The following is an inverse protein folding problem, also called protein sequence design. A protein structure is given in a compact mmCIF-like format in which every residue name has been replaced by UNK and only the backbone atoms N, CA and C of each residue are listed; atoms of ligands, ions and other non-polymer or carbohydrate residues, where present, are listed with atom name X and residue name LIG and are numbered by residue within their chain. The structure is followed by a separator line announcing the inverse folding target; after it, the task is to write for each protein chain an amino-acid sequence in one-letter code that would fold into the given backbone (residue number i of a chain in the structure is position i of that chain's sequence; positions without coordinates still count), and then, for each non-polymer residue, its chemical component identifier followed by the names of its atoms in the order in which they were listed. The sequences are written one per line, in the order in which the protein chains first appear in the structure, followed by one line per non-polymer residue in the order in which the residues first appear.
data_IF_422361346378
#
_entry.id   IF_422361346378
#
_cell.length_a   1.000
_cell.length_b   1.000
_cell.length_c   1.000
_cell.angle_alpha   90.00
_cell.angle_beta   90.00
_cell.angle_gamma   90.00
#
_symmetry.space_group_name_H-M   'P 1'
#
loop_
_entity.id
_entity.type
_entity.pdbx_description
1 polymer ?
2 non-polymer ?
3 non-polymer ?
4 water ?
#
# COMPACT_ATOMS: atom_id res chain seq x y z
N UNK A 8 14.75 -15.48 19.27
CA UNK A 8 13.53 -15.31 18.48
C UNK A 8 13.11 -13.86 18.36
N UNK A 9 13.13 -13.35 17.13
CA UNK A 9 12.66 -11.99 16.90
C UNK A 9 11.45 -11.98 15.96
N UNK A 10 10.50 -11.08 16.18
CA UNK A 10 9.21 -11.20 15.48
C UNK A 10 9.26 -10.85 14.00
N UNK A 11 10.25 -10.08 13.55
CA UNK A 11 10.32 -9.65 12.16
C UNK A 11 11.71 -9.86 11.60
N UNK A 12 11.82 -10.16 10.31
CA UNK A 12 13.16 -10.22 9.69
C UNK A 12 13.89 -8.90 9.84
N UNK A 13 15.20 -8.97 9.73
CA UNK A 13 16.02 -7.76 9.75
C UNK A 13 15.52 -6.78 8.71
N UNK A 14 15.54 -5.50 9.07
CA UNK A 14 15.17 -4.35 8.24
C UNK A 14 13.65 -4.20 8.16
N UNK A 15 12.87 -5.12 8.74
CA UNK A 15 11.42 -5.04 8.73
C UNK A 15 10.94 -4.42 10.03
N UNK A 16 9.86 -3.66 9.95
CA UNK A 16 9.30 -2.93 11.07
C UNK A 16 8.08 -3.68 11.61
N UNK A 17 8.12 -3.99 12.90
CA UNK A 17 7.01 -4.62 13.58
C UNK A 17 5.95 -3.59 13.99
N UNK A 18 4.69 -3.91 13.72
CA UNK A 18 3.60 -3.03 14.12
C UNK A 18 2.32 -3.86 14.27
N UNK A 19 1.81 -3.95 15.50
CA UNK A 19 0.55 -4.61 15.79
C UNK A 19 0.47 -6.00 15.17
N UNK A 20 1.51 -6.79 15.40
CA UNK A 20 1.50 -8.19 15.02
C UNK A 20 1.87 -8.49 13.59
N UNK A 21 2.28 -7.48 12.82
CA UNK A 21 2.69 -7.66 11.44
C UNK A 21 4.04 -6.97 11.23
N UNK A 22 4.67 -7.31 10.12
CA UNK A 22 5.96 -6.80 9.73
C UNK A 22 5.82 -6.01 8.44
N UNK A 23 6.48 -4.86 8.38
CA UNK A 23 6.40 -3.98 7.22
C UNK A 23 7.77 -3.67 6.68
N UNK A 24 7.84 -3.46 5.38
CA UNK A 24 9.09 -3.19 4.69
C UNK A 24 8.80 -2.14 3.64
N UNK A 25 9.51 -1.02 3.69
CA UNK A 25 9.42 -0.03 2.63
C UNK A 25 10.64 -0.16 1.73
N UNK A 26 10.40 -0.32 0.44
CA UNK A 26 11.47 -0.52 -0.52
C UNK A 26 12.39 0.69 -0.59
N UNK A 27 13.63 0.45 -1.02
CA UNK A 27 14.64 1.50 -1.28
C UNK A 27 14.80 1.67 -2.80
N UNK A 28 13.88 1.13 -3.61
CA UNK A 28 13.90 1.22 -5.06
C UNK A 28 12.46 1.41 -5.52
N UNK A 29 12.28 1.69 -6.81
CA UNK A 29 10.94 1.93 -7.35
C UNK A 29 10.61 0.96 -8.47
N UNK A 30 9.38 0.46 -8.45
CA UNK A 30 8.84 -0.41 -9.48
C UNK A 30 7.41 0.01 -9.78
N UNK A 31 6.88 -0.49 -10.89
CA UNK A 31 5.47 -0.26 -11.15
C UNK A 31 4.63 -1.17 -10.24
N UNK A 32 3.30 -1.00 -10.31
CA UNK A 32 2.43 -1.59 -9.31
C UNK A 32 2.47 -3.12 -9.39
N UNK A 33 2.40 -3.66 -10.60
CA UNK A 33 2.44 -5.11 -10.76
C UNK A 33 3.79 -5.67 -10.32
N UNK A 34 4.87 -5.05 -10.74
CA UNK A 34 6.18 -5.49 -10.28
C UNK A 34 6.32 -5.34 -8.77
N UNK A 35 5.59 -4.39 -8.18
CA UNK A 35 5.59 -4.25 -6.73
C UNK A 35 4.92 -5.44 -6.07
N UNK A 36 3.78 -5.89 -6.63
CA UNK A 36 3.13 -7.10 -6.09
C UNK A 36 4.08 -8.28 -6.11
N UNK A 37 4.73 -8.50 -7.25
CA UNK A 37 5.65 -9.62 -7.36
C UNK A 37 6.75 -9.51 -6.31
N UNK A 38 7.38 -8.34 -6.23
CA UNK A 38 8.44 -8.12 -5.25
C UNK A 38 8.02 -8.56 -3.85
N UNK A 39 6.79 -8.26 -3.44
CA UNK A 39 6.36 -8.65 -2.11
C UNK A 39 6.20 -10.17 -2.02
N UNK A 40 5.59 -10.77 -3.04
CA UNK A 40 5.42 -12.22 -3.04
C UNK A 40 6.76 -12.94 -2.93
N UNK A 41 7.80 -12.39 -3.56
CA UNK A 41 9.09 -13.06 -3.57
C UNK A 41 9.67 -13.20 -2.16
N UNK A 42 9.26 -12.35 -1.21
CA UNK A 42 9.74 -12.44 0.17
C UNK A 42 8.60 -12.90 1.06
N UNK A 43 7.67 -13.68 0.51
CA UNK A 43 6.58 -14.20 1.31
C UNK A 43 5.74 -13.12 1.96
N UNK A 44 5.45 -12.04 1.23
CA UNK A 44 4.68 -10.94 1.77
C UNK A 44 3.67 -10.49 0.73
N UNK A 45 2.99 -9.39 1.04
CA UNK A 45 1.91 -8.92 0.20
C UNK A 45 1.96 -7.40 0.13
N UNK A 46 1.88 -6.86 -1.08
CA UNK A 46 1.71 -5.42 -1.26
C UNK A 46 0.63 -4.94 -0.30
N UNK A 47 0.97 -3.95 0.52
CA UNK A 47 0.28 -3.76 1.79
C UNK A 47 -1.22 -3.63 1.58
N UNK A 48 -1.96 -4.44 2.33
CA UNK A 48 -3.42 -4.35 2.44
C UNK A 48 -3.74 -3.83 3.82
N UNK A 49 -4.53 -2.76 3.89
CA UNK A 49 -4.78 -2.04 5.12
C UNK A 49 -6.11 -2.50 5.70
N UNK A 50 -6.09 -2.96 6.96
CA UNK A 50 -7.27 -3.49 7.63
C UNK A 50 -7.79 -2.61 8.77
N UNK A 51 -7.06 -1.57 9.17
CA UNK A 51 -7.46 -0.76 10.31
C UNK A 51 -7.04 0.70 10.09
N UNK A 52 -7.79 1.60 10.72
CA UNK A 52 -7.44 3.03 10.68
C UNK A 52 -6.06 3.25 11.30
N UNK A 53 -5.78 2.58 12.42
CA UNK A 53 -4.47 2.73 13.06
C UNK A 53 -3.36 2.34 12.10
N UNK A 54 -3.57 1.27 11.32
CA UNK A 54 -2.57 0.82 10.37
C UNK A 54 -2.38 1.84 9.26
N UNK A 55 -3.47 2.40 8.75
CA UNK A 55 -3.37 3.43 7.74
C UNK A 55 -2.61 4.65 8.25
N UNK A 56 -2.88 5.09 9.48
CA UNK A 56 -2.16 6.23 10.01
C UNK A 56 -0.68 5.93 10.09
N UNK A 57 -0.34 4.73 10.58
CA UNK A 57 1.04 4.28 10.69
C UNK A 57 1.75 4.30 9.35
N UNK A 58 1.09 3.80 8.31
CA UNK A 58 1.73 3.75 7.00
C UNK A 58 1.82 5.14 6.39
N UNK A 59 0.78 5.96 6.55
CA UNK A 59 0.81 7.29 5.95
C UNK A 59 1.87 8.17 6.60
N UNK A 60 2.00 8.11 7.93
CA UNK A 60 3.08 8.84 8.60
C UNK A 60 4.43 8.55 7.97
N UNK A 61 4.75 7.27 7.78
CA UNK A 61 6.05 6.94 7.22
C UNK A 61 6.19 7.41 5.78
N UNK A 62 5.12 7.32 4.99
CA UNK A 62 5.17 7.81 3.62
C UNK A 62 5.33 9.33 3.58
N UNK A 63 4.57 10.02 4.42
CA UNK A 63 4.67 11.47 4.55
C UNK A 63 6.07 11.88 5.01
N UNK A 64 6.55 11.30 6.12
CA UNK A 64 7.86 11.66 6.64
C UNK A 64 8.96 11.47 5.60
N UNK A 65 8.96 10.33 4.94
CA UNK A 65 9.99 10.00 3.97
C UNK A 65 9.84 10.78 2.69
N UNK A 66 8.70 11.43 2.46
CA UNK A 66 8.40 12.11 1.20
C UNK A 66 8.55 11.13 0.03
N UNK A 67 7.98 9.96 0.18
CA UNK A 67 8.06 8.95 -0.88
C UNK A 67 6.65 8.62 -1.36
N UNK A 68 6.37 8.67 -2.66
CA UNK A 68 5.15 8.17 -3.26
C UNK A 68 5.25 6.64 -3.33
N UNK A 69 4.26 5.97 -2.76
CA UNK A 69 4.39 4.57 -2.39
C UNK A 69 3.13 3.81 -2.73
N UNK A 70 3.27 2.74 -3.52
CA UNK A 70 2.15 1.89 -3.87
C UNK A 70 1.58 1.21 -2.63
N UNK A 71 0.26 1.06 -2.62
CA UNK A 71 -0.40 0.11 -1.73
C UNK A 71 -1.15 -0.90 -2.59
N UNK A 72 -1.57 -1.99 -1.95
CA UNK A 72 -2.18 -3.08 -2.68
C UNK A 72 -3.65 -2.86 -2.92
N UNK A 73 -3.98 -1.85 -3.74
CA UNK A 73 -5.35 -1.44 -3.96
C UNK A 73 -5.48 -0.90 -5.37
N UNK A 74 -6.54 -1.31 -6.07
CA UNK A 74 -6.72 -0.93 -7.46
C UNK A 74 -8.19 -0.97 -7.82
N UNK A 75 -8.54 -0.23 -8.87
CA UNK A 75 -9.82 -0.41 -9.57
C UNK A 75 -9.57 -0.87 -11.00
N UNK A 76 -8.62 -1.80 -11.16
CA UNK A 76 -8.34 -2.35 -12.48
C UNK A 76 -9.52 -3.13 -13.04
N UNK A 77 -10.04 -4.10 -12.27
CA UNK A 77 -11.04 -5.01 -12.82
C UNK A 77 -12.31 -4.26 -13.21
N UNK A 78 -12.82 -3.39 -12.34
CA UNK A 78 -13.95 -2.56 -12.71
C UNK A 78 -13.73 -1.13 -12.22
N UNK A 79 -13.67 -0.20 -13.16
CA UNK A 79 -13.37 1.18 -12.84
C UNK A 79 -14.35 1.74 -11.82
N UNK A 80 -13.80 2.41 -10.81
CA UNK A 80 -14.59 3.00 -9.75
C UNK A 80 -14.93 2.05 -8.62
N UNK A 81 -14.62 0.76 -8.76
CA UNK A 81 -14.77 -0.21 -7.67
C UNK A 81 -13.38 -0.63 -7.23
N UNK A 82 -12.97 -0.16 -6.06
CA UNK A 82 -11.61 -0.38 -5.58
C UNK A 82 -11.59 -1.66 -4.77
N UNK A 83 -10.58 -2.48 -5.02
CA UNK A 83 -10.46 -3.75 -4.33
C UNK A 83 -9.01 -3.93 -3.92
N UNK A 84 -8.82 -4.51 -2.74
CA UNK A 84 -7.49 -4.88 -2.30
C UNK A 84 -7.03 -6.15 -3.02
N UNK A 85 -5.72 -6.39 -2.99
CA UNK A 85 -5.15 -7.49 -3.76
C UNK A 85 -5.52 -8.81 -3.13
N UNK A 86 -5.89 -8.83 -1.86
CA UNK A 86 -6.36 -10.06 -1.25
C UNK A 86 -7.83 -10.30 -1.54
N UNK A 87 -8.41 -9.54 -2.46
CA UNK A 87 -9.80 -9.68 -2.78
C UNK A 87 -10.74 -8.84 -1.94
N UNK A 88 -10.31 -8.39 -0.77
CA UNK A 88 -11.22 -7.64 0.09
C UNK A 88 -11.66 -6.37 -0.62
N UNK A 89 -12.91 -5.95 -0.45
CA UNK A 89 -13.37 -4.71 -1.06
C UNK A 89 -13.01 -3.49 -0.22
N UNK A 90 -12.84 -2.35 -0.87
CA UNK A 90 -12.57 -1.11 -0.16
C UNK A 90 -13.83 -0.65 0.57
N UNK A 91 -13.76 -0.61 1.89
CA UNK A 91 -14.95 -0.33 2.69
C UNK A 91 -15.22 1.17 2.76
N UNK A 92 -16.48 1.54 3.03
CA UNK A 92 -16.82 2.97 3.08
C UNK A 92 -16.06 3.73 4.15
N UNK A 93 -15.64 3.05 5.22
CA UNK A 93 -14.90 3.72 6.28
C UNK A 93 -13.50 4.15 5.85
N UNK A 94 -13.04 3.75 4.66
CA UNK A 94 -11.72 4.14 4.15
C UNK A 94 -11.75 5.31 3.18
N UNK A 95 -12.94 5.80 2.80
CA UNK A 95 -13.01 6.86 1.78
C UNK A 95 -12.37 8.16 2.28
N UNK A 96 -12.33 8.38 3.60
CA UNK A 96 -11.74 9.60 4.13
C UNK A 96 -10.32 9.83 3.66
N UNK A 97 -9.57 8.75 3.39
CA UNK A 97 -8.12 8.87 3.19
C UNK A 97 -7.74 9.36 1.80
N UNK A 98 -8.64 9.27 0.84
CA UNK A 98 -8.34 9.81 -0.49
C UNK A 98 -8.05 11.30 -0.38
N UNK A 99 -7.00 11.75 -1.06
CA UNK A 99 -6.74 13.19 -1.12
C UNK A 99 -7.91 13.91 -1.76
N UNK A 100 -8.03 15.20 -1.44
CA UNK A 100 -9.06 16.04 -2.04
C UNK A 100 -9.00 15.92 -3.55
N UNK A 101 -10.17 15.72 -4.17
CA UNK A 101 -10.26 15.59 -5.61
C UNK A 101 -9.96 14.21 -6.16
N UNK A 102 -9.66 13.24 -5.29
CA UNK A 102 -9.32 11.89 -5.72
C UNK A 102 -10.39 10.90 -5.26
N UNK A 103 -10.49 9.74 -5.93
CA UNK A 103 -9.72 9.33 -7.12
C UNK A 103 -10.31 9.99 -8.35
N UNK A 104 -9.46 10.57 -9.19
CA UNK A 104 -9.93 11.30 -10.35
C UNK A 104 -9.67 10.59 -11.67
N UNK A 105 -8.93 9.49 -11.66
CA UNK A 105 -8.73 8.63 -12.84
C UNK A 105 -8.29 9.44 -14.07
N UNK A 106 -7.39 10.40 -13.86
CA UNK A 106 -6.95 11.25 -14.97
C UNK A 106 -5.95 10.48 -15.82
N UNK A 107 -6.26 10.32 -17.10
CA UNK A 107 -5.45 9.48 -17.97
C UNK A 107 -5.57 8.02 -17.66
N UNK A 108 -6.64 7.61 -16.98
CA UNK A 108 -6.85 6.25 -16.51
C UNK A 108 -5.81 5.87 -15.45
N UNK A 109 -6.19 6.08 -14.20
CA UNK A 109 -5.34 5.82 -13.04
C UNK A 109 -6.06 4.78 -12.20
N UNK A 110 -5.45 3.60 -12.07
CA UNK A 110 -6.15 2.45 -11.53
C UNK A 110 -5.48 1.85 -10.30
N UNK A 111 -4.38 2.44 -9.81
CA UNK A 111 -3.64 1.88 -8.68
C UNK A 111 -3.46 2.96 -7.61
N UNK A 112 -3.71 2.58 -6.35
CA UNK A 112 -3.65 3.55 -5.26
C UNK A 112 -2.25 3.68 -4.70
N UNK A 113 -1.93 4.89 -4.22
CA UNK A 113 -0.64 5.21 -3.65
C UNK A 113 -0.80 6.10 -2.43
N UNK A 114 0.19 6.03 -1.54
CA UNK A 114 0.33 7.04 -0.49
C UNK A 114 0.94 8.28 -1.13
N UNK A 115 0.23 9.40 -1.06
CA UNK A 115 0.69 10.63 -1.67
C UNK A 115 0.40 11.77 -0.71
N UNK A 116 1.45 12.31 -0.08
CA UNK A 116 1.27 13.40 0.85
C UNK A 116 0.58 12.96 2.11
N UNK A 117 -0.59 13.51 2.39
CA UNK A 117 -1.34 13.20 3.60
C UNK A 117 -2.40 12.14 3.41
N UNK A 118 -2.59 11.66 2.19
CA UNK A 118 -3.68 10.76 1.90
C UNK A 118 -3.36 9.86 0.73
N UNK A 119 -4.39 9.36 0.05
CA UNK A 119 -4.24 8.43 -1.05
C UNK A 119 -4.47 9.13 -2.38
N UNK A 120 -3.81 8.65 -3.42
CA UNK A 120 -4.03 9.08 -4.79
C UNK A 120 -4.15 7.85 -5.68
N UNK A 121 -4.95 7.95 -6.74
CA UNK A 121 -4.91 6.95 -7.80
C UNK A 121 -3.95 7.46 -8.87
N UNK A 122 -3.05 6.58 -9.32
CA UNK A 122 -2.06 6.95 -10.32
C UNK A 122 -1.94 5.85 -11.37
N UNK A 123 -1.16 6.15 -12.41
CA UNK A 123 -0.97 5.21 -13.50
C UNK A 123 -0.16 4.01 -13.01
N UNK A 124 -0.69 2.80 -13.25
CA UNK A 124 -0.07 1.59 -12.72
C UNK A 124 1.30 1.31 -13.32
N UNK A 125 1.59 1.85 -14.50
CA UNK A 125 2.91 1.77 -15.15
C UNK A 125 3.97 2.61 -14.53
N UNK A 126 3.58 3.55 -13.68
CA UNK A 126 4.56 4.43 -13.05
C UNK A 126 5.37 3.67 -12.01
N UNK A 127 6.67 3.99 -11.96
CA UNK A 127 7.56 3.44 -10.95
C UNK A 127 7.43 4.22 -9.64
N UNK A 128 7.14 3.52 -8.54
CA UNK A 128 7.06 4.12 -7.22
C UNK A 128 7.67 3.18 -6.20
N UNK A 129 7.90 3.69 -5.00
CA UNK A 129 8.28 2.80 -3.92
C UNK A 129 7.06 1.93 -3.58
N UNK A 130 7.27 0.93 -2.73
CA UNK A 130 6.16 0.11 -2.27
C UNK A 130 6.43 -0.37 -0.85
N UNK A 131 5.37 -0.84 -0.21
CA UNK A 131 5.43 -1.37 1.15
C UNK A 131 4.88 -2.79 1.12
N UNK A 132 5.64 -3.73 1.67
CA UNK A 132 5.20 -5.11 1.84
C UNK A 132 4.77 -5.33 3.28
N UNK A 133 3.85 -6.27 3.46
CA UNK A 133 3.33 -6.63 4.76
C UNK A 133 3.26 -8.15 4.86
N UNK A 134 3.83 -8.69 5.94
CA UNK A 134 3.57 -10.07 6.34
C UNK A 134 3.43 -10.15 7.86
N UNK A 135 2.89 -11.26 8.32
CA UNK A 135 2.68 -11.41 9.75
C UNK A 135 4.00 -11.68 10.46
N UNK A 136 4.03 -11.33 11.75
CA UNK A 136 5.20 -11.54 12.59
C UNK A 136 5.17 -12.95 13.18
N UNK A 137 6.36 -13.45 13.50
CA UNK A 137 6.50 -14.64 14.36
C UNK A 137 6.15 -14.27 15.80
N UNK A 138 5.98 -15.29 16.65
CA UNK A 138 5.36 -15.05 17.96
C UNK A 138 6.35 -14.77 19.09
N UNK A 139 7.28 -15.67 19.35
CA UNK A 139 8.28 -15.55 20.43
C UNK A 139 7.56 -15.23 21.77
X LIG B 1 -9.41 4.20 -12.03
X LIG C 1 -5.26 10.78 -9.22
X LIG D 1 -9.14 0.82 -16.14
X LIG E 1 -3.79 15.57 -10.07
X LIG E 1 -3.35 13.38 -9.07
X LIG E 1 -3.02 14.88 -9.03
X LIG E 1 -5.49 16.58 -10.89
X LIG E 1 -3.52 15.72 -11.36
X LIG E 1 -1.06 14.46 -10.40
X LIG E 1 1.04 13.84 -6.95
X LIG E 1 -0.50 12.45 -11.54
X LIG E 1 -2.72 12.71 -10.29
X LIG E 1 -5.01 16.11 -9.76
X LIG E 1 -1.23 13.03 -10.34
X LIG E 1 -4.77 13.20 -9.13
X LIG E 1 -1.52 15.13 -9.24
X LIG E 1 -2.92 11.31 -10.19
X LIG E 1 0.50 14.72 -8.04
X LIG E 1 1.38 11.48 -6.20
X LIG E 1 0.95 12.36 -7.28
X LIG E 1 -0.92 14.59 -8.09
X LIG E 1 -4.60 16.37 -11.90
X LIG E 1 -4.85 16.82 -13.27
X LIG E 1 -6.10 17.33 -13.63
X LIG E 1 -6.32 17.83 -14.90
X LIG E 1 -5.31 17.83 -15.83
X LIG E 1 -4.06 17.31 -15.50
X LIG E 1 -3.84 16.81 -14.23
X LIG E 1 -1.15 12.78 -12.75
X LIG E 1 -2.96 12.92 -8.18
X LIG E 1 -3.29 15.27 -8.05
X LIG E 1 -2.61 15.39 -11.89
X LIG E 1 2.08 14.11 -6.74
X LIG E 1 0.52 14.05 -6.01
X LIG E 1 -0.46 11.36 -11.54
X LIG E 1 0.51 12.82 -11.66
X LIG E 1 -3.16 13.07 -11.22
X LIG E 1 -0.77 12.65 -9.42
X LIG E 1 -4.97 12.59 -9.89
X LIG E 1 -1.28 16.19 -9.36
X LIG E 1 -2.37 10.87 -10.88
X LIG E 1 0.93 14.44 -9.00
X LIG E 1 0.78 15.75 -7.87
X LIG E 1 0.76 11.52 -5.39
X LIG E 1 2.35 11.61 -5.91
X LIG E 1 -0.07 12.08 -7.56
X LIG E 1 1.54 12.12 -8.16
X LIG E 1 -6.91 17.33 -12.91
X LIG E 1 -7.29 18.23 -15.16
X LIG E 1 -5.47 18.23 -16.83
X LIG E 1 -3.26 17.29 -16.23
X LIG E 1 -2.87 16.39 -13.97
X LIG E 1 -0.47 12.78 -13.47
#
# INVERSE_FOLDING_TARGET
GSHMERLCHPCPWEWTFFQGNCYFMSNSQRNWHDSITACKEVGAQLVVIKSAEEQNFLQLQSSRSNRFTWMGLSDLNQEGTWQWVDGSPLLPSFKQYWNRGEPNNVGEEDCAEFSGNGWNDDKCNLAKFWICKKSAASCSRDEEQFLSPAPATPNPPPA
CA CA
CA CA
CA CA
UH5 N1 C7 C8 N2 C9 O1 C1 C5 C6 N3 C4 O4 C3 O3 C2 N C O C10 C11 C12 C13 C14 C15 C16 O2 H15 H17 H18 H5 H4 H10 H11 H13 H9 H16 H8 H14 H7 H6 H24 H1 H3 H2 H19 H20 H21 H22 H23 H12
#
